data_IF_360224112417
#
_entry.id   IF_360224112417
#
_cell.length_a   1.000
_cell.length_b   1.000
_cell.length_c   1.000
_cell.angle_alpha   90.00
_cell.angle_beta   90.00
_cell.angle_gamma   90.00
#
_symmetry.space_group_name_H-M   'P 1'
#
loop_
_entity.id
_entity.type
_entity.pdbx_description
1 polymer ?
#
# COMPACT_ATOMS: atom_id res chain seq x y z
N UNK A 1 10.93 -1.01 14.19
CA UNK A 1 10.48 -1.93 13.56
C UNK A 1 11.69 -1.59 12.05
N UNK A 2 12.53 -2.70 11.65
CA UNK A 2 13.10 -2.68 10.58
C UNK A 2 12.67 -2.76 9.47
N UNK A 3 12.64 -1.35 8.53
CA UNK A 3 11.70 -0.66 7.52
C UNK A 3 12.97 -0.98 6.48
N UNK A 4 14.28 -1.18 6.92
CA UNK A 4 14.90 -1.60 5.69
C UNK A 4 15.11 -3.35 5.60
N UNK A 5 14.31 -3.94 5.93
CA UNK A 5 14.59 -5.31 6.10
C UNK A 5 13.72 -5.50 4.22
N UNK A 6 13.93 -6.58 3.63
CA UNK A 6 13.91 -7.28 2.63
C UNK A 6 12.13 -7.77 2.61
N UNK A 7 11.23 -7.37 1.08
CA UNK A 7 9.94 -7.83 1.45
C UNK A 7 9.98 -9.17 1.23
N UNK A 8 9.20 -9.78 1.79
CA UNK A 8 9.03 -11.50 1.56
C UNK A 8 8.30 -11.94 0.39
N UNK A 9 7.12 -10.95 -0.05
CA UNK A 9 6.62 -11.05 -1.11
C UNK A 9 7.02 -9.90 -2.14
N UNK A 10 7.37 -9.83 -3.45
CA UNK A 10 7.42 -8.77 -4.02
C UNK A 10 6.19 -8.26 -4.96
N UNK A 11 5.95 -7.42 -5.59
CA UNK A 11 5.32 -7.16 -6.79
C UNK A 11 3.96 -7.76 -6.18
N UNK A 12 3.30 -8.14 -5.43
CA UNK A 12 2.08 -8.54 -5.36
C UNK A 12 0.74 -7.77 -5.88
N UNK A 13 0.60 -6.81 -5.64
CA UNK A 13 0.14 -5.88 -6.54
C UNK A 13 0.33 -4.42 -7.40
N UNK A 14 -0.24 -4.01 -8.20
CA UNK A 14 0.10 -2.55 -9.11
C UNK A 14 -1.52 -1.84 -9.45
N UNK A 15 -1.13 -0.64 -8.78
CA UNK A 15 -2.09 0.46 -9.03
C UNK A 15 -2.08 1.31 -9.97
N UNK A 16 -2.41 2.24 -10.34
CA UNK A 16 -2.58 3.69 -10.97
C UNK A 16 -2.67 4.50 -10.14
N UNK A 17 -1.64 5.69 -9.22
CA UNK A 17 -2.26 6.84 -8.74
C UNK A 17 -3.44 7.52 -8.90
N UNK A 18 -4.02 7.70 -7.81
CA UNK A 18 -5.58 8.51 -8.74
C UNK A 18 -5.44 9.42 -9.03
N UNK A 19 -6.21 9.91 -9.98
CA UNK A 19 -6.49 11.11 -10.68
C UNK A 19 -6.27 12.40 -10.15
N UNK A 20 -7.50 12.58 -9.21
CA UNK A 20 -7.52 13.88 -7.92
C UNK A 20 -7.04 13.72 -7.07
N UNK A 21 -6.48 14.88 -6.66
CA UNK A 21 -5.87 15.23 -4.97
C UNK A 21 -6.84 14.62 -4.32
N UNK A 22 -6.64 14.11 -3.25
CA UNK A 22 -6.98 13.45 -2.02
C UNK A 22 -7.54 12.11 -2.80
N UNK A 23 -7.27 11.64 -3.93
CA UNK A 23 -8.57 10.11 -4.03
C UNK A 23 -7.58 8.94 -3.34
N UNK A 24 -8.29 8.19 -3.00
CA UNK A 24 -7.88 6.55 -2.95
C UNK A 24 -7.58 5.65 -3.92
N UNK A 25 -6.92 4.59 -3.59
CA UNK A 25 -7.08 3.37 -4.84
C UNK A 25 -7.41 2.30 -3.77
N UNK A 26 -7.92 1.45 -4.11
CA UNK A 26 -7.85 0.04 -3.62
C UNK A 26 -7.21 -0.68 -3.91
N UNK A 27 -6.06 -1.49 -3.06
CA UNK A 27 -5.34 -2.35 -3.40
C UNK A 27 -5.61 -3.82 -2.64
N UNK A 28 -6.31 -4.48 -3.96
CA UNK A 28 -7.10 -5.53 -3.07
C UNK A 28 -5.75 -6.81 -3.27
N UNK A 29 -5.71 -7.74 -2.06
CA UNK A 29 -4.50 -8.52 -1.16
C UNK A 29 -4.99 -9.50 -2.39
N UNK A 30 -4.58 -10.12 -2.76
CA UNK A 30 -4.77 -11.37 -3.81
C UNK A 30 -4.27 -12.95 -2.73
N UNK A 31 -5.57 -13.59 -3.07
CA UNK A 31 -4.95 -15.06 -1.66
C UNK A 31 -3.79 -15.92 -1.86
N UNK A 32 -3.16 -15.21 -2.59
CA UNK A 32 -1.64 -15.95 -2.53
C UNK A 32 -0.43 -15.42 -1.99
N UNK A 33 -1.47 -13.90 -1.45
CA UNK A 33 0.00 -13.95 -0.36
C UNK A 33 -0.62 -13.50 0.90
N UNK A 34 -2.17 -14.24 1.08
CA UNK A 34 -2.21 -14.35 2.73
C UNK A 34 -1.42 -15.21 3.17
N UNK A 35 -0.71 -16.36 2.95
CA UNK A 35 0.45 -16.90 3.58
C UNK A 35 1.88 -16.06 3.82
N UNK A 36 1.84 -15.12 3.51
CA UNK A 36 3.01 -13.61 3.85
C UNK A 36 2.52 -13.17 4.80
N UNK A 37 1.13 -13.16 5.12
CA UNK A 37 0.57 -12.56 6.54
C UNK A 37 1.17 -13.00 7.79
N UNK A 38 1.45 -12.13 8.52
CA UNK A 38 2.00 -12.43 9.84
C UNK A 38 0.72 -12.49 10.90
N UNK A 39 0.36 -13.46 11.05
CA UNK A 39 -0.90 -13.92 12.02
C UNK A 39 -0.31 -13.47 13.83
N UNK A 40 0.92 -13.57 14.25
CA UNK A 40 1.41 -13.59 15.49
C UNK A 40 2.10 -11.79 15.76
N UNK A 41 2.02 -11.09 14.82
CA UNK A 41 2.85 -10.25 15.00
C UNK A 41 2.64 -8.91 13.41
N UNK A 42 3.47 -8.40 13.17
CA UNK A 42 2.98 -6.97 12.68
C UNK A 42 3.32 -7.76 10.91
N UNK A 43 2.70 -7.24 10.29
CA UNK A 43 2.46 -7.42 8.95
C UNK A 43 2.48 -5.54 8.52
N UNK A 44 3.60 -5.94 7.16
CA UNK A 44 3.93 -4.44 6.58
C UNK A 44 4.22 -4.51 4.85
N UNK A 45 3.15 -3.37 4.83
CA UNK A 45 3.23 -3.52 3.58
C UNK A 45 4.43 -2.50 2.64
N UNK A 46 5.17 -2.76 1.67
CA UNK A 46 5.94 -2.12 0.98
C UNK A 46 5.57 -0.96 -0.34
N UNK A 47 5.49 0.17 -0.39
CA UNK A 47 5.07 0.65 -1.73
C UNK A 47 6.24 1.11 -2.71
N UNK A 48 6.05 0.92 -3.88
CA UNK A 48 7.07 1.80 -4.77
C UNK A 48 7.09 2.10 -5.82
N UNK A 49 7.50 3.10 -6.22
CA UNK A 49 6.72 4.34 -7.56
C UNK A 49 8.02 3.60 -8.47
N UNK A 50 7.27 3.69 -9.90
CA UNK A 50 7.86 3.95 -11.06
C UNK A 50 7.84 5.21 -11.37
N UNK A 51 8.33 6.34 -11.72
CA UNK A 51 7.66 7.43 -12.74
C UNK A 51 8.90 7.72 -13.69
N UNK A 52 7.99 8.82 -14.79
CA UNK A 52 9.18 8.59 -15.69
C UNK A 52 9.96 9.56 -15.17
N UNK A 53 11.24 9.60 -15.81
CA UNK A 53 12.40 10.66 -15.78
C UNK A 53 11.81 11.93 -16.74
N UNK A 54 11.32 13.21 -15.79
CA UNK A 54 11.21 14.34 -16.20
C UNK A 54 11.85 15.31 -15.26
N UNK A 55 11.70 16.60 -15.95
CA UNK A 55 12.47 17.89 -14.37
C UNK A 55 11.28 18.14 -13.68
N UNK A 56 10.17 17.81 -13.26
CA UNK A 56 9.36 18.27 -12.39
C UNK A 56 9.52 17.37 -11.22
N UNK A 57 9.35 17.74 -9.71
CA UNK A 57 9.62 17.18 -8.92
C UNK A 57 8.19 16.49 -8.61
N UNK A 58 8.10 15.48 -8.91
CA UNK A 58 6.49 14.30 -8.32
C UNK A 58 6.76 13.84 -7.19
N UNK A 59 5.42 14.93 -6.19
CA UNK A 59 5.68 14.78 -4.90
C UNK A 59 4.33 13.90 -4.51
N UNK A 60 4.30 12.68 -3.69
CA UNK A 60 3.62 11.31 -3.52
C UNK A 60 3.66 12.17 -1.58
N UNK A 61 2.49 12.11 -1.49
CA UNK A 61 1.87 12.85 -0.04
C UNK A 61 1.18 11.40 0.06
N UNK A 62 1.37 11.03 1.47
CA UNK A 62 0.51 9.64 1.98
C UNK A 62 0.29 9.90 3.12
N UNK A 63 -0.69 9.75 3.57
CA UNK A 63 -1.52 9.92 4.94
C UNK A 63 -1.65 8.47 6.03
N UNK A 64 -0.77 8.63 6.82
CA UNK A 64 -0.74 7.61 7.83
C UNK A 64 -1.45 7.26 8.98
N UNK A 65 -2.65 7.88 8.87
CA UNK A 65 -3.94 8.24 10.04
C UNK A 65 -4.14 8.90 10.88
N UNK A 66 -3.01 10.36 10.40
CA UNK A 66 -3.17 11.65 11.17
C UNK A 66 -4.54 12.42 10.95
N UNK A 67 -5.04 12.43 9.54
CA UNK A 67 -6.19 12.79 9.31
C UNK A 67 -7.14 11.52 9.52
N UNK A 68 -8.24 11.71 9.98
CA UNK A 68 -9.49 10.64 10.14
C UNK A 68 -10.28 10.55 8.59
N UNK A 69 -9.71 11.77 8.03
CA UNK A 69 -10.84 11.42 6.81
C UNK A 69 -10.03 10.73 5.63
N UNK A 70 -8.60 10.64 5.70
CA UNK A 70 -7.63 10.48 4.48
C UNK A 70 -6.73 9.17 5.37
N UNK A 71 -7.63 8.76 6.73
CA UNK A 71 -6.18 7.61 7.23
C UNK A 71 -6.49 6.02 6.26
N UNK A 72 -5.71 5.67 6.28
CA UNK A 72 -5.32 4.36 5.70
C UNK A 72 -6.68 2.95 5.87
N UNK A 73 -7.64 2.48 5.51
CA UNK A 73 -8.56 1.81 6.16
C UNK A 73 -8.48 -0.18 5.38
N UNK A 74 -7.79 -1.07 6.28
CA UNK A 74 -8.22 -2.39 6.20
C UNK A 74 -9.29 -2.47 5.93
N UNK A 75 -10.07 -3.15 4.59
CA UNK A 75 -11.26 -3.64 4.85
C UNK A 75 -11.08 -5.68 4.69
N UNK A 76 -11.59 -5.95 5.55
CA UNK A 76 -11.75 -7.73 5.51
C UNK A 76 -13.51 -7.96 4.75
N UNK A 77 -13.62 -8.89 3.86
CA UNK A 77 -14.85 -9.06 3.92
C UNK A 77 -14.69 -10.86 4.09
N UNK A 78 -15.46 -11.01 4.30
CA UNK A 78 -15.49 -12.57 4.42
C UNK A 78 -16.70 -13.18 4.01
N UNK A 79 -16.79 -13.80 2.81
CA UNK A 79 -18.31 -14.42 2.42
C UNK A 79 -18.43 -16.13 2.70
N UNK A 80 -19.49 -16.50 3.38
CA UNK A 80 -19.95 -17.66 3.91
C UNK A 80 -19.72 -18.79 3.14
#
# INVERSE_FOLDING_TARGET
GDYYAAATISNMASVNPPSPDNGFVDVAIPPTALSAINPDGRTQFRLKAATPLNFASDVLSLYGGESATFAPTLTVTYTP
#
